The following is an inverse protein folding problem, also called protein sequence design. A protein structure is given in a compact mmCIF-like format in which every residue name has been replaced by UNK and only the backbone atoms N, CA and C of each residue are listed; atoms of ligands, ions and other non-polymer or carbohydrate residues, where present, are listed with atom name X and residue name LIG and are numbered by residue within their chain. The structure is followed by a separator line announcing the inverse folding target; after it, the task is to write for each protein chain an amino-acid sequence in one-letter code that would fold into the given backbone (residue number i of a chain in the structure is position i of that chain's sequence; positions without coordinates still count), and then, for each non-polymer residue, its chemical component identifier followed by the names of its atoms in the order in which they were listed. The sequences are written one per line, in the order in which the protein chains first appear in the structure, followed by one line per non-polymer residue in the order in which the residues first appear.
data_IF_697958988034
#
_entry.id   IF_697958988034
#
_cell.length_a   1.000
_cell.length_b   1.000
_cell.length_c   1.000
_cell.angle_alpha   90.00
_cell.angle_beta   90.00
_cell.angle_gamma   90.00
#
_symmetry.space_group_name_H-M   'P 1'
#
loop_
_entity.id
_entity.type
_entity.pdbx_description
1 polymer ?
#
# COMPACT_ATOMS: atom_id res chain seq x y z
N UNK A 1 10.97 21.14 -1.21
CA UNK A 1 10.19 22.23 -1.89
C UNK A 1 10.01 22.00 -3.35
N UNK A 2 10.98 22.21 -3.56
CA UNK A 2 10.99 21.69 -5.47
C UNK A 2 10.96 20.74 -5.69
N UNK A 3 11.27 19.65 -5.15
CA UNK A 3 10.54 17.94 -5.13
C UNK A 3 9.14 17.64 -5.04
N UNK A 4 8.82 18.24 -4.15
CA UNK A 4 7.15 18.49 -3.68
C UNK A 4 6.17 19.04 -4.88
N UNK A 5 6.65 20.19 -5.65
CA UNK A 5 6.46 21.05 -6.76
C UNK A 5 5.94 20.76 -7.99
N UNK A 6 7.27 19.94 -8.05
CA UNK A 6 7.45 18.82 -9.15
C UNK A 6 6.91 17.74 -9.22
N UNK A 7 6.36 17.17 -8.09
CA UNK A 7 5.67 15.85 -7.80
C UNK A 7 3.68 16.11 -8.07
N UNK A 8 3.65 17.17 -7.73
CA UNK A 8 2.20 17.99 -7.59
C UNK A 8 1.75 18.41 -9.29
N UNK A 9 3.30 18.90 -9.63
CA UNK A 9 2.63 19.38 -11.18
C UNK A 9 2.43 18.17 -12.04
N UNK A 10 3.28 17.08 -11.56
CA UNK A 10 2.83 15.81 -12.48
C UNK A 10 1.25 14.99 -12.34
N UNK A 11 1.07 15.46 -10.78
CA UNK A 11 -0.28 14.50 -10.73
C UNK A 11 -1.68 15.54 -11.01
N UNK A 12 -1.08 17.15 -11.14
CA UNK A 12 -2.32 17.55 -11.74
C UNK A 12 -2.07 17.52 -13.36
N UNK A 13 -1.42 17.16 -13.79
CA UNK A 13 -0.70 16.87 -15.47
C UNK A 13 -1.82 15.24 -15.81
N UNK A 14 -2.14 14.44 -14.84
CA UNK A 14 -2.81 13.43 -14.85
C UNK A 14 -2.10 12.74 -16.33
N UNK A 15 -0.84 12.38 -15.81
CA UNK A 15 0.17 11.91 -16.61
C UNK A 15 0.51 12.31 -18.11
N UNK A 16 -0.30 13.46 -18.10
CA UNK A 16 -0.06 13.72 -19.63
C UNK A 16 1.26 14.84 -19.93
N UNK A 17 2.19 14.57 -19.95
CA UNK A 17 3.20 15.62 -19.61
C UNK A 17 3.15 16.21 -21.02
N UNK A 18 2.59 16.56 -21.69
CA UNK A 18 2.38 17.72 -23.01
C UNK A 18 1.97 18.58 -22.91
N UNK A 19 1.03 18.47 -21.85
CA UNK A 19 0.14 19.77 -21.23
C UNK A 19 -1.34 19.64 -21.91
N UNK A 20 -1.59 19.15 -22.88
CA UNK A 20 -3.29 18.97 -23.76
C UNK A 20 -4.24 18.55 -22.70
N UNK A 21 -4.21 18.00 -21.27
CA UNK A 21 -5.24 17.46 -20.77
C UNK A 21 -6.42 16.15 -20.98
N UNK A 22 -5.47 15.73 -21.82
CA UNK A 22 -5.70 14.08 -21.90
C UNK A 22 -5.23 12.93 -21.49
N UNK A 23 -4.94 13.83 -19.87
CA UNK A 23 -4.52 12.45 -19.07
C UNK A 23 -5.76 12.03 -18.18
N UNK A 24 -5.04 11.19 -16.85
CA UNK A 24 -5.96 10.23 -16.39
C UNK A 24 -6.66 11.26 -15.32
N UNK A 25 -7.97 11.14 -14.38
CA UNK A 25 -8.12 12.09 -13.80
C UNK A 25 -7.44 11.82 -12.33
N UNK A 26 -7.42 12.97 -11.21
CA UNK A 26 -6.26 13.06 -10.36
C UNK A 26 -6.49 11.79 -9.44
N UNK A 27 -7.52 11.52 -9.48
CA UNK A 27 -7.43 9.86 -8.42
C UNK A 27 -6.58 8.68 -8.67
N UNK A 28 -7.05 8.52 -10.24
CA UNK A 28 -6.25 7.74 -11.18
C UNK A 28 -4.15 7.89 -10.80
N UNK A 29 -4.40 9.10 -11.01
CA UNK A 29 -2.97 9.68 -11.35
C UNK A 29 -2.15 9.26 -9.96
N UNK A 30 -2.94 9.89 -8.59
CA UNK A 30 -2.62 9.26 -7.15
C UNK A 30 -2.39 7.89 -6.85
N UNK A 31 -3.40 6.90 -7.22
CA UNK A 31 -2.93 5.58 -7.29
C UNK A 31 -1.83 5.04 -7.96
N UNK A 32 -1.85 5.36 -9.44
CA UNK A 32 -0.79 5.33 -9.76
C UNK A 32 0.60 5.66 -8.93
N UNK A 33 0.45 6.69 -8.81
CA UNK A 33 2.19 7.35 -8.19
C UNK A 33 2.17 6.69 -6.66
N UNK A 34 1.20 6.05 -5.98
CA UNK A 34 1.53 5.01 -5.02
C UNK A 34 2.19 3.93 -5.50
N UNK A 35 1.41 3.41 -6.29
CA UNK A 35 1.98 2.07 -6.75
C UNK A 35 3.49 2.02 -7.45
N UNK A 36 3.45 3.07 -7.42
CA UNK A 36 4.97 2.88 -8.79
C UNK A 36 5.71 3.46 -7.62
N UNK A 37 5.64 4.71 -6.63
CA UNK A 37 6.71 4.53 -5.58
C UNK A 37 6.52 2.78 -4.76
N UNK A 38 5.53 1.97 -4.84
CA UNK A 38 6.18 0.72 -3.86
C UNK A 38 6.80 0.16 -4.33
N UNK A 39 6.59 -0.29 -6.12
CA UNK A 39 7.43 -0.51 -6.75
C UNK A 39 8.96 -0.32 -6.81
N UNK A 40 9.39 1.20 -6.92
CA UNK A 40 10.61 1.41 -6.53
C UNK A 40 11.14 1.49 -5.27
N UNK A 41 10.69 1.55 -4.33
CA UNK A 41 10.66 1.34 -3.03
C UNK A 41 11.24 -0.40 -2.39
N UNK A 42 10.17 -1.16 -2.69
CA UNK A 42 10.12 -2.33 -2.30
C UNK A 42 10.40 -3.42 -3.15
N UNK A 43 10.27 -2.97 -4.58
CA UNK A 43 9.82 -4.02 -5.93
C UNK A 43 11.62 -4.54 -6.30
N UNK A 44 12.81 -4.27 -5.26
CA UNK A 44 13.96 -4.78 -5.52
C UNK A 44 14.26 -5.81 -4.13
N UNK A 45 13.00 -6.06 -3.34
CA UNK A 45 13.13 -6.21 -1.94
C UNK A 45 12.95 -7.93 -2.28
N UNK A 46 14.55 -8.66 -2.48
CA UNK A 46 14.16 -10.19 -3.27
C UNK A 46 14.50 -11.20 -1.93
N UNK A 47 15.19 -10.42 -0.50
CA UNK A 47 15.25 -10.77 0.37
C UNK A 47 14.94 -10.15 1.56
N UNK A 48 14.93 -11.36 3.26
CA UNK A 48 14.44 -10.87 4.50
C UNK A 48 16.01 -10.48 5.00
N UNK A 49 15.62 -9.12 4.33
CA UNK A 49 16.82 -8.04 5.06
C UNK A 49 15.92 -6.67 5.66
N UNK A 50 16.76 -5.91 6.39
CA UNK A 50 16.32 -4.80 6.50
C UNK A 50 16.47 -3.59 5.54
N UNK A 51 14.75 -2.87 5.37
CA UNK A 51 15.22 -1.62 4.49
C UNK A 51 15.84 -0.69 4.84
N UNK A 52 17.04 -0.25 3.64
CA UNK A 52 17.78 0.91 3.62
C UNK A 52 17.44 1.83 3.96
N UNK A 53 18.20 2.70 4.92
CA UNK A 53 17.29 4.07 5.79
C UNK A 53 17.23 5.19 4.72
N UNK A 54 17.39 4.98 3.58
CA UNK A 54 17.39 5.68 2.59
C UNK A 54 16.10 5.73 1.62
N UNK A 55 15.73 4.70 1.50
CA UNK A 55 14.34 3.85 0.97
C UNK A 55 13.19 3.87 1.86
N UNK A 56 13.43 4.02 3.15
CA UNK A 56 12.37 4.43 4.31
C UNK A 56 12.41 5.87 4.55
N UNK A 57 12.91 6.87 4.52
CA UNK A 57 13.07 7.99 4.73
C UNK A 57 12.45 8.76 2.96
N UNK A 58 12.67 7.92 1.82
CA UNK A 58 11.93 8.42 0.27
C UNK A 58 10.28 7.63 0.62
N UNK A 59 10.14 6.59 1.24
CA UNK A 59 9.25 6.08 1.28
C UNK A 59 7.95 6.77 2.06
N UNK A 60 8.94 7.24 3.51
CA UNK A 60 8.06 7.69 4.64
C UNK A 60 7.37 9.28 3.68
N UNK A 61 8.18 10.22 3.50
CA UNK A 61 8.25 11.09 2.94
C UNK A 61 7.06 11.40 1.53
N UNK A 62 7.30 10.89 0.73
CA UNK A 62 6.70 10.67 -0.39
C UNK A 62 5.03 9.70 -0.27
N UNK A 63 5.37 9.20 0.55
CA UNK A 63 3.74 8.96 1.16
C UNK A 63 3.09 9.31 1.75
N UNK A 64 3.35 10.54 2.77
CA UNK A 64 3.55 11.78 3.37
C UNK A 64 2.45 12.64 2.22
N UNK A 65 3.25 12.68 1.53
CA UNK A 65 3.03 13.77 0.06
C UNK A 65 1.54 13.71 -0.61
N UNK A 66 1.33 11.54 -1.17
CA UNK A 66 0.44 11.23 -1.54
C UNK A 66 -1.00 11.53 -0.64
N UNK A 67 -0.41 11.33 0.35
CA UNK A 67 -1.78 11.03 1.32
C UNK A 67 -2.44 12.14 1.97
N UNK A 68 -1.64 13.09 1.89
CA UNK A 68 -1.97 14.56 2.29
C UNK A 68 -3.44 15.20 1.50
N UNK A 69 -3.67 14.75 0.55
CA UNK A 69 -5.29 14.95 -0.33
C UNK A 69 -6.50 14.32 0.88
N UNK A 70 -6.38 13.19 1.88
CA UNK A 70 -7.34 12.83 2.67
C UNK A 70 -7.58 13.67 3.20
N UNK A 71 -6.60 14.36 4.32
CA UNK A 71 -6.98 15.50 5.08
C UNK A 71 -7.76 16.66 4.79
N UNK A 72 -7.91 16.59 3.14
CA UNK A 72 -8.79 17.55 2.47
C UNK A 72 -9.77 17.00 2.11
N UNK A 73 -10.53 16.17 2.22
CA UNK A 73 -11.50 15.16 1.75
C UNK A 73 -12.71 15.66 3.06
N UNK A 74 -13.74 16.24 2.54
CA UNK A 74 -14.67 16.51 3.96
C UNK A 74 -15.98 16.55 3.88
N UNK A 75 -16.75 16.17 4.97
CA UNK A 75 -18.23 16.13 4.88
C UNK A 75 -18.37 17.71 5.04
N UNK A 76 -19.61 18.40 4.47
CA UNK A 76 -20.02 19.57 5.40
C UNK A 76 -21.29 19.30 6.27
N UNK A 77 -21.57 19.64 7.44
CA UNK A 77 -22.22 19.50 8.77
C UNK A 77 -22.63 20.15 8.55
N UNK A 78 -24.30 20.43 8.93
CA UNK A 78 -24.97 22.03 9.75
C UNK A 78 -24.30 21.81 11.13
N UNK A 79 -24.19 23.58 11.95
CA UNK A 79 -24.02 23.36 13.11
C UNK A 79 -24.35 24.59 13.68
N UNK A 80 -24.48 25.05 14.82
CA UNK A 80 -25.07 26.44 15.16
C UNK A 80 -23.82 26.99 16.11
N UNK A 81 -23.66 28.43 15.86
CA UNK A 81 -22.62 29.15 16.57
C UNK A 81 -23.66 30.25 17.46
N UNK A 82 -22.94 30.26 18.73
CA UNK A 82 -23.75 31.29 19.18
C UNK A 82 -23.15 32.28 19.51
N UNK A 83 -23.19 33.42 19.41
CA UNK A 83 -22.20 35.07 20.22
C UNK A 83 -22.19 35.52 20.80
N UNK A 84 -21.41 36.05 21.17
CA UNK A 84 -21.39 36.90 22.92
C UNK A 84 -22.90 37.59 23.42
N UNK A 85 -23.37 38.02 22.27
CA UNK A 85 -24.51 38.70 22.61
C UNK A 85 -25.82 37.31 22.37
N UNK A 86 -25.32 36.29 22.65
CA UNK A 86 -27.03 35.18 23.11
C UNK A 86 -27.02 35.05 21.54
N UNK A 87 -26.93 35.65 20.27
CA UNK A 87 -27.96 35.40 18.66
C UNK A 87 -26.99 33.83 18.47
N UNK A 88 -28.03 33.25 17.71
CA UNK A 88 -27.91 32.14 17.45
C UNK A 88 -27.62 32.11 16.00
N UNK A 89 -26.72 31.87 14.54
CA UNK A 89 -26.51 31.84 13.00
C UNK A 89 -26.11 29.94 13.01
N UNK A 90 -27.07 29.71 12.40
CA UNK A 90 -26.65 28.59 11.89
C UNK A 90 -25.79 28.72 10.45
N UNK A 91 -24.86 27.72 10.94
CA UNK A 91 -23.35 27.84 9.80
C UNK A 91 -23.32 26.73 9.19
N UNK A 92 -22.37 26.04 8.08
CA UNK A 92 -21.96 25.17 8.04
C UNK A 92 -20.31 24.38 8.51
N UNK A 93 -20.42 23.69 9.02
CA UNK A 93 -18.74 23.10 9.39
C UNK A 93 -17.97 21.99 8.68
N UNK A 94 -16.96 21.81 8.63
CA UNK A 94 -16.26 20.96 7.65
C UNK A 94 -15.58 19.71 9.17
N UNK A 95 -16.17 18.84 8.51
CA UNK A 95 -15.60 17.33 9.26
C UNK A 95 -14.54 16.26 8.14
N UNK A 96 -14.20 16.04 8.82
CA UNK A 96 -12.91 15.13 7.82
C UNK A 96 -14.31 13.48 7.00
N UNK A 97 -14.06 13.29 5.88
CA UNK A 97 -15.08 12.49 5.84
C UNK A 97 -14.54 10.79 6.08
N UNK A 98 -15.26 10.34 6.69
CA UNK A 98 -15.35 9.56 8.05
C UNK A 98 -14.80 7.87 7.71
N UNK A 99 -15.11 7.71 6.96
CA UNK A 99 -14.47 6.19 6.41
C UNK A 99 -12.48 6.42 5.46
N UNK A 100 -12.53 7.88 5.59
CA UNK A 100 -11.21 7.89 4.57
C UNK A 100 -10.32 8.15 5.72
N UNK A 101 -10.86 8.92 6.86
CA UNK A 101 -10.26 9.15 8.38
C UNK A 101 -9.85 8.11 8.69
N UNK A 102 -10.31 6.52 8.90
CA UNK A 102 -10.53 5.91 9.72
C UNK A 102 -9.38 4.91 8.76
N UNK A 103 -9.69 4.52 7.59
CA UNK A 103 -9.17 3.85 6.90
C UNK A 103 -7.65 3.98 6.67
N UNK A 104 -7.56 5.87 6.64
CA UNK A 104 -6.13 5.72 6.03
C UNK A 104 -5.11 6.11 7.63
N UNK A 105 -6.12 6.30 8.93
CA UNK A 105 -4.93 5.98 9.99
C UNK A 105 -4.37 4.60 10.20
N UNK A 106 -5.98 3.55 10.03
CA UNK A 106 -5.67 2.22 10.30
C UNK A 106 -4.63 1.51 9.33
N UNK A 107 -4.63 2.23 7.90
CA UNK A 107 -3.23 2.00 6.83
C UNK A 107 -2.21 2.35 7.16
N UNK A 108 -1.97 3.28 7.99
CA UNK A 108 -0.63 4.01 8.04
C UNK A 108 -0.42 3.26 9.36
N UNK A 109 -0.77 2.93 10.25
CA UNK A 109 -0.41 1.80 11.78
C UNK A 109 0.18 0.37 11.24
N UNK A 110 -0.33 0.29 9.93
CA UNK A 110 -0.17 -1.36 9.18
C UNK A 110 1.27 -1.09 8.26
N UNK A 111 1.19 -0.02 7.74
CA UNK A 111 2.41 0.66 7.31
C UNK A 111 3.70 0.88 8.11
N UNK A 112 3.73 1.33 9.46
CA UNK A 112 4.57 1.37 10.11
C UNK A 112 4.84 -0.23 11.08
N UNK A 113 3.93 -0.79 11.11
CA UNK A 113 3.88 -2.21 12.01
C UNK A 113 4.93 -3.16 10.90
N UNK A 114 4.84 -2.73 9.79
CA UNK A 114 5.37 -3.93 8.61
C UNK A 114 6.58 -2.86 8.69
N UNK A 115 6.68 -1.83 8.36
CA UNK A 115 8.22 -1.18 8.32
C UNK A 115 9.09 -1.64 9.39
N UNK A 116 8.19 -1.60 11.01
CA UNK A 116 9.17 -1.94 12.21
C UNK A 116 9.82 -2.82 12.24
N UNK A 117 9.79 -4.40 11.19
CA UNK A 117 10.13 -5.29 11.12
C UNK A 117 11.12 -5.92 9.86
N UNK A 118 11.30 -4.55 9.30
CA UNK A 118 12.36 -4.68 8.23
C UNK A 118 13.32 -3.35 8.70
N UNK A 119 13.36 -3.11 9.78
CA UNK A 119 14.54 -2.18 10.69
C UNK A 119 15.35 -2.84 11.91
N UNK A 120 14.31 -3.32 12.48
CA UNK A 120 14.95 -3.63 13.85
C UNK A 120 15.64 -5.40 13.87
N UNK A 121 14.90 -5.81 13.43
CA UNK A 121 15.04 -7.40 12.94
C UNK A 121 15.39 -8.15 11.55
N UNK A 122 16.46 -7.75 11.12
CA UNK A 122 17.19 -8.49 10.01
C UNK A 122 17.84 -9.51 10.70
N UNK A 123 17.78 -11.20 9.84
CA UNK A 123 18.47 -11.74 10.27
C UNK A 123 19.44 -12.04 10.15
N UNK A 124 20.65 -11.69 11.02
CA UNK A 124 22.17 -11.42 10.38
C UNK A 124 22.26 -12.82 10.32
N UNK A 125 22.98 -12.96 8.61
CA UNK A 125 23.49 -14.22 8.33
C UNK A 125 25.02 -13.98 9.00
N UNK A 126 24.91 -15.37 9.57
CA UNK A 126 26.70 -15.33 9.69
C UNK A 126 27.46 -15.17 8.36
N UNK A 127 28.48 -14.43 8.52
CA UNK A 127 29.48 -14.24 7.57
C UNK A 127 29.65 -15.74 6.89
N UNK A 128 29.49 -16.34 5.67
CA UNK A 128 29.60 -17.12 4.88
C UNK A 128 31.04 -17.43 4.37
N UNK A 129 32.32 -17.39 5.11
CA UNK A 129 33.40 -17.47 4.57
C UNK A 129 33.62 -18.34 3.42
N UNK A 130 34.21 -18.18 2.58
CA UNK A 130 34.35 -18.05 1.12
C UNK A 130 34.69 -19.69 0.95
N UNK A 131 33.58 -20.95 1.00
CA UNK A 131 33.94 -21.95 -0.04
C UNK A 131 32.95 -22.17 -0.18
N UNK A 132 32.47 -22.02 -1.72
CA UNK A 132 31.22 -22.29 -2.77
C UNK A 132 31.36 -24.13 -2.51
N UNK A 133 30.76 -24.66 -2.12
CA UNK A 133 30.64 -25.86 -2.90
C UNK A 133 29.17 -26.14 -2.81
N UNK A 134 28.97 -25.95 -4.26
CA UNK A 134 27.71 -25.98 -5.47
C UNK A 134 27.07 -27.71 -4.50
N UNK A 135 25.63 -27.66 -4.40
CA UNK A 135 24.90 -28.45 -4.03
C UNK A 135 23.47 -28.26 -3.85
N UNK A 136 22.85 -28.94 -5.32
CA UNK A 136 21.33 -29.14 -6.21
C UNK A 136 20.42 -27.94 -5.33
N UNK A 137 19.86 -27.39 -6.45
CA UNK A 137 18.57 -26.51 -6.89
C UNK A 137 17.83 -27.71 -6.34
N UNK A 138 17.19 -26.49 -5.21
CA UNK A 138 15.56 -26.77 -4.89
C UNK A 138 14.76 -27.00 -6.25
N UNK A 139 14.09 -27.72 -6.14
CA UNK A 139 12.59 -27.98 -7.60
C UNK A 139 12.58 -26.31 -7.82
N UNK A 140 12.74 -25.74 -8.97
CA UNK A 140 12.17 -24.21 -9.32
C UNK A 140 10.77 -24.38 -9.56
N UNK A 141 9.94 -24.00 -8.76
CA UNK A 141 8.39 -23.19 -9.08
C UNK A 141 9.02 -22.22 -10.55
N UNK A 142 8.59 -22.74 -11.77
CA UNK A 142 9.09 -21.87 -13.26
C UNK A 142 8.73 -20.23 -12.93
N UNK A 143 7.26 -20.22 -11.81
CA UNK A 143 6.97 -18.41 -12.45
C UNK A 143 8.19 -17.80 -11.44
N UNK A 144 9.54 -18.09 -10.71
CA UNK A 144 9.88 -17.23 -9.87
C UNK A 144 11.84 -17.31 -10.73
N UNK A 145 12.14 -17.42 -11.45
CA UNK A 145 13.19 -17.93 -11.83
C UNK A 145 14.22 -16.60 -11.86
N UNK A 146 13.81 -14.88 -11.19
CA UNK A 146 14.62 -13.82 -10.67
C UNK A 146 14.89 -14.12 -9.52
N UNK A 147 14.74 -14.78 -8.56
CA UNK A 147 14.54 -14.63 -7.56
C UNK A 147 15.90 -15.38 -6.91
N UNK A 148 16.29 -14.99 -5.49
CA UNK A 148 17.62 -15.51 -5.44
C UNK A 148 16.98 -16.70 -4.09
N UNK A 149 17.57 -17.98 -4.46
CA UNK A 149 17.71 -18.64 -3.79
C UNK A 149 17.92 -19.19 -2.07
N UNK A 150 17.27 -18.97 -1.05
CA UNK A 150 17.37 -18.70 0.45
C UNK A 150 18.26 -20.12 0.68
N UNK A 151 19.63 -19.89 1.33
CA UNK A 151 20.09 -21.23 2.12
C UNK A 151 19.98 -21.32 3.27
N UNK A 152 19.91 -22.53 3.90
CA UNK A 152 19.69 -22.47 5.03
C UNK A 152 20.80 -24.05 5.49
N UNK A 153 21.21 -24.35 6.59
CA UNK A 153 22.21 -25.03 6.89
C UNK A 153 21.87 -26.04 6.84
N UNK A 154 22.77 -27.33 6.83
CA UNK A 154 22.26 -28.83 6.38
C UNK A 154 22.32 -29.21 7.85
N UNK A 155 22.06 -28.40 8.77
CA UNK A 155 21.63 -29.09 10.31
C UNK A 155 19.85 -28.08 10.26
N UNK A 156 19.42 -28.06 9.86
CA UNK A 156 18.66 -26.91 9.34
C UNK A 156 18.66 -25.64 10.67
N UNK A 157 17.41 -24.94 10.47
CA UNK A 157 17.98 -23.62 11.19
C UNK A 157 17.36 -24.32 12.60
N UNK A 158 18.26 -23.29 13.49
CA UNK A 158 18.28 -23.47 15.19
C UNK A 158 16.49 -23.09 15.34
N UNK A 159 15.79 -23.83 16.77
CA UNK A 159 14.66 -24.24 17.19
C UNK A 159 14.20 -22.53 17.23
N UNK A 160 14.87 -21.96 17.99
CA UNK A 160 14.62 -20.42 18.48
C UNK A 160 14.50 -19.60 17.34
N UNK A 161 15.53 -19.69 15.92
CA UNK A 161 15.17 -19.08 14.23
C UNK A 161 13.88 -18.98 14.28
N UNK A 162 13.54 -20.90 14.43
CA UNK A 162 12.65 -21.19 13.38
C UNK A 162 11.25 -20.76 14.00
N UNK A 163 10.91 -20.90 15.48
CA UNK A 163 9.98 -20.18 15.84
C UNK A 163 9.76 -18.28 16.10
N UNK A 164 10.73 -17.87 15.54
CA UNK A 164 10.58 -16.42 15.48
C UNK A 164 10.45 -16.13 14.07
N UNK A 165 10.81 -16.88 13.30
CA UNK A 165 10.59 -16.67 11.36
C UNK A 165 9.04 -16.99 11.59
N UNK A 166 8.27 -18.09 12.16
CA UNK A 166 7.02 -18.71 12.00
C UNK A 166 6.35 -17.48 12.93
N UNK A 167 6.50 -16.38 13.74
CA UNK A 167 5.75 -15.99 14.09
C UNK A 167 5.70 -14.61 13.47
N UNK A 168 6.88 -14.06 12.86
CA UNK A 168 7.14 -12.96 11.94
C UNK A 168 6.07 -12.69 10.80
N UNK A 169 5.87 -14.21 10.26
CA UNK A 169 5.13 -14.75 8.97
C UNK A 169 3.47 -14.40 9.88
N UNK A 170 3.47 -14.98 10.95
CA UNK A 170 1.87 -15.22 11.32
C UNK A 170 1.54 -13.65 11.36
N UNK A 171 2.68 -12.48 12.30
CA UNK A 171 2.16 -11.10 11.84
C UNK A 171 1.94 -10.78 10.97
N UNK A 172 3.09 -10.86 9.81
CA UNK A 172 2.84 -10.03 8.80
C UNK A 172 1.35 -10.57 7.73
N UNK A 173 0.63 -12.07 8.22
CA UNK A 173 0.42 -12.63 7.59
C UNK A 173 -1.17 -11.98 8.36
N UNK A 174 -1.60 -11.13 9.16
CA UNK A 174 -2.60 -10.57 9.79
C UNK A 174 -2.57 -9.04 9.18
N UNK A 175 -1.78 -8.75 9.13
CA UNK A 175 -1.51 -7.52 8.39
C UNK A 175 -1.92 -7.63 7.04
N UNK A 176 -1.58 -8.43 6.56
CA UNK A 176 -1.94 -8.60 4.82
C UNK A 176 -3.36 -8.71 4.83
N UNK A 177 -4.07 -9.56 5.49
CA UNK A 177 -5.46 -10.04 5.95
C UNK A 177 -6.41 -8.70 6.38
N UNK A 178 -5.42 -7.45 7.17
CA UNK A 178 -6.13 -6.57 7.64
C UNK A 178 -6.68 -5.21 6.40
N UNK A 179 -5.49 -5.00 5.77
CA UNK A 179 -5.00 -4.65 4.56
C UNK A 179 -5.86 -5.18 3.53
N UNK A 180 -6.00 -6.25 3.32
CA UNK A 180 -6.94 -6.66 2.46
C UNK A 180 -8.74 -6.42 2.65
N UNK A 181 -9.37 -6.21 3.83
CA UNK A 181 -10.05 -6.37 4.52
C UNK A 181 -10.61 -4.64 4.02
N UNK A 182 -9.72 -3.50 4.60
CA UNK A 182 -10.24 -2.36 4.24
C UNK A 182 -10.17 -2.43 2.56
N UNK A 183 -9.38 -2.76 1.89
CA UNK A 183 -9.11 -2.73 0.68
C UNK A 183 -10.87 -3.07 -0.21
N UNK A 184 -11.19 -4.50 0.32
CA UNK A 184 -12.45 -4.73 0.38
C UNK A 184 -13.80 -3.91 0.25
N UNK A 185 -13.51 -3.53 1.05
CA UNK A 185 -14.87 -2.37 1.37
C UNK A 185 -15.03 -1.68 0.88
N UNK A 186 -13.06 -0.90 0.17
CA UNK A 186 -13.07 0.43 -0.05
C UNK A 186 -13.87 0.08 -1.62
N UNK A 187 -13.45 -1.15 -2.19
CA UNK A 187 -14.10 -1.70 -3.18
C UNK A 187 -15.61 -1.58 -3.48
N UNK A 188 -15.92 -2.48 -2.57
CA UNK A 188 -17.56 -3.02 -2.60
C UNK A 188 -18.46 -1.30 -2.52
N UNK A 189 -17.48 0.11 -1.71
CA UNK A 189 -18.54 1.23 -1.89
C UNK A 189 -18.28 1.94 -3.12
N UNK A 190 -17.39 1.29 -4.02
CA UNK A 190 -16.72 2.27 -5.27
C UNK A 190 -18.08 2.24 -6.25
N UNK A 191 -18.60 2.98 -7.24
CA UNK A 191 -19.31 3.31 -8.28
C UNK A 191 -18.98 2.34 -9.06
N UNK A 192 -19.68 1.34 -9.67
CA UNK A 192 -19.15 0.41 -11.05
C UNK A 192 -19.74 1.36 -12.10
N UNK A 193 -18.20 1.24 -13.25
CA UNK A 193 -18.52 2.34 -14.35
C UNK A 193 -19.73 2.07 -15.16
N UNK A 194 -19.93 2.97 -15.81
CA UNK A 194 -21.39 2.48 -16.80
C UNK A 194 -20.61 1.74 -17.80
N UNK A 195 -19.39 2.13 -18.10
CA UNK A 195 -18.67 0.93 -19.39
C UNK A 195 -18.86 -0.34 -18.54
N UNK A 196 -18.58 -0.79 -17.91
CA UNK A 196 -18.78 -2.26 -17.36
C UNK A 196 -20.26 -2.84 -17.44
N UNK A 197 -21.51 -1.76 -17.33
CA UNK A 197 -22.73 -2.07 -17.90
C UNK A 197 -22.57 -2.03 -19.43
N UNK A 198 -22.27 -1.23 -19.96
CA UNK A 198 -22.14 -2.16 -21.84
C UNK A 198 -21.14 -2.88 -22.27
N UNK A 199 -20.64 -3.37 -21.26
CA UNK A 199 -19.78 -4.65 -21.61
C UNK A 199 -20.52 -5.83 -21.79
N UNK A 200 -21.78 -6.09 -20.84
CA UNK A 200 -22.57 -7.16 -20.61
C UNK A 200 -23.20 -7.99 -21.79
N UNK A 201 -23.27 -9.16 -21.82
CA UNK A 201 -24.08 -9.69 -22.92
C UNK A 201 -25.62 -9.45 -22.38
N UNK A 202 -26.07 -9.01 -23.94
CA UNK A 202 -27.67 -8.72 -24.60
C UNK A 202 -28.61 -9.62 -23.77
N UNK A 203 -27.90 -10.73 -23.29
CA UNK A 203 -28.88 -12.27 -22.99
C UNK A 203 -28.21 -12.72 -22.05
N UNK A 204 -29.09 -13.08 -20.62
CA UNK A 204 -28.16 -13.73 -19.09
C UNK A 204 -28.04 -14.59 -19.81
N UNK A 205 -27.35 -15.08 -20.20
CA UNK A 205 -26.54 -16.92 -20.15
C UNK A 205 -26.65 -17.30 -18.35
N UNK A 206 -27.61 -18.04 -17.96
CA UNK A 206 -27.70 -18.43 -16.72
C UNK A 206 -27.06 -19.36 -16.78
N UNK A 207 -26.14 -19.71 -16.63
CA UNK A 207 -24.74 -20.73 -16.69
C UNK A 207 -24.96 -21.15 -14.68
N UNK A 208 -26.42 -22.10 -15.17
CA UNK A 208 -26.56 -23.05 -13.91
C UNK A 208 -25.50 -24.07 -13.64
N UNK A 209 -24.65 -23.79 -12.25
CA UNK A 209 -23.71 -24.26 -11.75
C UNK A 209 -24.44 -25.56 -11.09
N UNK A 210 -24.95 -26.68 -12.22
CA UNK A 210 -25.17 -27.84 -11.40
C UNK A 210 -24.16 -28.31 -10.59
N UNK A 211 -24.57 -28.50 -9.06
CA UNK A 211 -24.29 -29.53 -8.38
C UNK A 211 -22.63 -29.66 -7.27
#
# INVERSE_FOLDING_TARGET
MELIKERFAKLLLGEDMSGTGKGVCTALAISNAITNLYASTFGQLWRLESLQYEKKQLWQREMDCLLCVGDHIVELIPSSQTFPDGSKLEIMTRRPRSDVFINLLALRKLDNMLLFWYVDQGIVAPDADGSGSMRKPLQRHQEKWCLPVPHVPTGGLQEDTRKQLIHKRECANQILKAAMAINSVALEEMEVPESYFESFPKVRVISRSTS
#
